data_IF_634662594150
#
_entry.id   IF_634662594150
#
_cell.length_a   1.000
_cell.length_b   1.000
_cell.length_c   1.000
_cell.angle_alpha   90.00
_cell.angle_beta   90.00
_cell.angle_gamma   90.00
#
_symmetry.space_group_name_H-M   'P 1'
#
loop_
_entity.id
_entity.type
_entity.pdbx_description
1 polymer ?
#
# COMPACT_ATOMS: atom_id res chain seq x y z
N UNK A 1 -15.88 31.66 -2.11
CA UNK A 1 -14.09 32.11 -2.24
C UNK A 1 -13.51 32.37 -0.69
N UNK A 2 -12.61 31.87 -0.51
CA UNK A 2 -12.26 32.68 0.56
C UNK A 2 -10.64 33.61 0.07
N UNK A 3 -11.99 35.09 -0.26
CA UNK A 3 -11.46 36.32 -0.42
C UNK A 3 -11.18 37.04 0.51
N UNK A 4 -9.69 37.34 1.44
CA UNK A 4 -9.71 38.07 2.57
C UNK A 4 -8.25 38.94 1.68
N UNK A 5 -8.47 40.30 2.10
CA UNK A 5 -6.81 40.96 1.76
C UNK A 5 -5.61 40.81 2.67
N UNK A 6 -4.64 39.58 2.64
CA UNK A 6 -3.57 39.23 3.27
C UNK A 6 -2.87 37.90 2.68
N UNK A 7 -1.59 38.59 2.89
CA UNK A 7 -0.95 37.01 2.64
C UNK A 7 -0.94 35.66 3.76
N UNK A 8 -1.70 35.02 3.17
CA UNK A 8 -2.55 33.70 4.02
C UNK A 8 -1.52 32.81 4.66
N UNK A 9 -1.01 33.20 5.66
CA UNK A 9 0.20 32.23 6.57
C UNK A 9 -0.43 31.13 7.04
N UNK A 10 -1.62 30.78 6.23
CA UNK A 10 -2.63 29.72 6.79
C UNK A 10 -1.81 28.09 6.09
N UNK A 11 -1.46 27.46 7.61
CA UNK A 11 -0.20 26.10 6.89
C UNK A 11 -1.34 24.98 6.37
N UNK A 12 -2.13 24.66 7.74
CA UNK A 12 -3.16 23.78 7.85
C UNK A 12 -4.79 24.50 7.60
N UNK A 13 -5.74 23.93 7.14
CA UNK A 13 -7.12 24.22 6.77
C UNK A 13 -7.91 22.92 6.89
N UNK A 14 -8.56 22.84 8.15
CA UNK A 14 -9.85 21.90 7.85
C UNK A 14 -11.23 22.37 7.28
N UNK A 15 -11.89 21.73 6.37
CA UNK A 15 -12.86 21.68 6.20
C UNK A 15 -13.61 20.46 6.52
N UNK A 16 -13.37 19.55 7.09
CA UNK A 16 -13.73 17.97 7.57
C UNK A 16 -15.11 18.14 7.69
N UNK A 17 -15.50 17.36 7.53
CA UNK A 17 -17.40 17.24 8.27
C UNK A 17 -18.23 18.01 7.73
N UNK A 18 -18.15 18.34 6.80
CA UNK A 18 -18.92 19.74 5.76
C UNK A 18 -19.75 19.15 4.90
N UNK A 19 -20.50 20.21 4.35
CA UNK A 19 -21.53 19.56 3.06
C UNK A 19 -20.73 19.93 1.36
N UNK A 20 -19.35 20.34 1.57
CA UNK A 20 -19.34 20.71 0.38
C UNK A 20 -19.12 20.08 -0.70
N UNK A 21 -19.83 20.04 -1.98
CA UNK A 21 -20.25 19.01 -2.57
C UNK A 21 -18.98 19.54 -3.90
N UNK A 22 -18.96 20.77 -4.00
CA UNK A 22 -18.07 20.92 -5.21
C UNK A 22 -17.01 22.42 -4.89
N UNK A 23 -15.94 22.37 -5.15
CA UNK A 23 -14.99 23.11 -4.99
C UNK A 23 -14.35 23.61 -6.51
N UNK A 24 -14.19 25.07 -6.56
CA UNK A 24 -13.19 25.28 -8.26
C UNK A 24 -11.91 25.47 -8.25
N UNK A 25 -11.29 25.37 -9.27
CA UNK A 25 -10.03 25.46 -9.47
C UNK A 25 -8.80 26.64 -8.74
N UNK A 26 -9.78 27.75 -8.37
CA UNK A 26 -9.15 28.74 -7.60
C UNK A 26 -9.54 28.66 -6.45
N UNK A 27 -9.96 27.37 -5.75
CA UNK A 27 -10.76 27.66 -4.46
C UNK A 27 -9.36 27.97 -3.53
N UNK A 28 -8.46 27.73 -3.55
CA UNK A 28 -7.50 27.26 -2.59
C UNK A 28 -6.05 28.47 -3.12
N UNK A 29 -6.27 28.69 -3.99
CA UNK A 29 -4.82 29.00 -5.22
C UNK A 29 -4.06 30.67 -4.46
N UNK A 30 -4.93 30.95 -3.16
CA UNK A 30 -4.31 32.04 -2.38
C UNK A 30 -3.43 31.75 -1.08
N UNK A 31 -3.53 30.31 -1.12
CA UNK A 31 -2.92 29.80 0.17
C UNK A 31 -1.85 29.21 -0.12
N UNK A 32 -0.89 29.67 -0.18
CA UNK A 32 0.60 30.11 -0.81
C UNK A 32 1.44 29.31 0.24
N UNK A 33 0.68 29.06 1.26
CA UNK A 33 1.75 28.84 2.33
C UNK A 33 0.71 27.12 3.50
N UNK A 34 -0.21 26.58 2.33
CA UNK A 34 -1.03 25.85 2.66
C UNK A 34 -0.26 24.38 2.54
N UNK A 35 0.13 23.89 3.84
CA UNK A 35 0.81 22.66 3.91
C UNK A 35 0.10 21.29 3.97
N UNK A 36 -0.83 21.44 5.19
CA UNK A 36 -2.19 20.46 5.31
C UNK A 36 -3.51 21.09 4.93
N UNK A 37 -4.41 19.98 4.19
CA UNK A 37 -5.83 19.84 3.73
C UNK A 37 -6.87 18.94 3.85
N UNK A 38 -7.29 19.13 5.21
CA UNK A 38 -8.81 18.36 5.48
C UNK A 38 -10.24 18.90 4.22
N UNK A 39 -10.36 18.00 3.84
CA UNK A 39 -11.97 17.80 2.96
C UNK A 39 -12.66 16.65 3.37
N UNK A 40 -12.35 15.90 4.26
CA UNK A 40 -12.60 14.47 4.46
C UNK A 40 -14.31 14.47 5.14
N UNK A 41 -15.20 13.28 4.72
CA UNK A 41 -16.34 13.60 5.44
C UNK A 41 -17.40 14.82 4.82
N UNK A 42 -17.19 14.93 3.47
CA UNK A 42 -17.92 15.99 2.23
C UNK A 42 -18.59 15.23 1.21
N UNK A 43 -18.73 16.15 0.64
CA UNK A 43 -19.44 15.19 -0.76
C UNK A 43 -19.06 15.55 -1.92
N UNK A 44 -18.01 15.86 -1.98
CA UNK A 44 -17.05 16.08 -3.46
C UNK A 44 -17.30 14.48 -4.45
N UNK A 45 -17.86 15.00 -5.37
CA UNK A 45 -17.75 14.25 -6.32
C UNK A 45 -16.99 14.40 -7.66
N UNK A 46 -16.43 15.50 -7.71
CA UNK A 46 -15.32 15.42 -8.84
C UNK A 46 -14.48 16.38 -8.20
N UNK A 47 -12.94 16.25 -8.74
CA UNK A 47 -12.01 17.65 -8.16
C UNK A 47 -11.74 17.96 -9.56
N UNK A 48 -11.96 19.37 -9.58
CA UNK A 48 -11.11 20.07 -10.88
C UNK A 48 -9.46 20.14 -10.86
N UNK A 49 -9.80 19.89 -12.19
CA UNK A 49 -7.86 20.03 -12.68
C UNK A 49 -6.80 21.15 -12.15
N UNK A 50 -6.16 21.19 -11.53
CA UNK A 50 -5.42 21.93 -10.95
C UNK A 50 -5.38 22.67 -9.70
N UNK A 51 -6.66 22.17 -8.72
CA UNK A 51 -7.25 22.94 -7.65
C UNK A 51 -6.06 23.21 -6.78
N UNK A 52 -5.25 21.84 -6.57
CA UNK A 52 -4.41 21.86 -5.93
C UNK A 52 -2.64 22.68 -6.00
N UNK A 53 -2.82 22.91 -7.10
CA UNK A 53 -1.31 23.12 -8.41
C UNK A 53 -0.38 24.68 -7.66
N UNK A 54 -1.06 25.10 -6.62
CA UNK A 54 -0.37 26.65 -6.40
C UNK A 54 -0.49 26.80 -4.52
N UNK A 55 -0.67 25.12 -4.27
CA UNK A 55 -0.47 24.84 -2.68
C UNK A 55 0.28 24.31 -2.64
N UNK A 56 1.39 24.37 -1.12
CA UNK A 56 2.80 23.75 -1.25
C UNK A 56 2.01 22.55 -0.14
N UNK A 57 1.21 21.42 -0.60
CA UNK A 57 0.44 20.83 -0.18
C UNK A 57 1.82 19.29 0.82
N UNK A 58 1.99 18.96 1.84
CA UNK A 58 2.38 17.88 2.03
C UNK A 58 1.55 16.81 2.63
N UNK A 59 0.71 17.31 2.98
CA UNK A 59 -0.97 16.48 3.20
C UNK A 59 -1.85 16.87 3.09
N UNK A 60 -2.80 15.59 2.64
CA UNK A 60 -4.24 16.13 1.78
C UNK A 60 -5.06 15.39 2.75
N UNK A 61 -6.42 15.00 2.94
CA UNK A 61 -7.29 14.27 3.52
C UNK A 61 -8.60 14.42 2.42
N UNK A 62 -8.98 13.32 1.80
CA UNK A 62 -10.13 13.51 0.91
C UNK A 62 -10.91 12.49 1.30
N UNK A 63 -10.96 11.41 2.20
CA UNK A 63 -11.60 10.58 2.80
C UNK A 63 -13.14 10.91 2.38
N UNK A 64 -13.85 9.17 2.40
CA UNK A 64 -15.22 9.88 3.22
C UNK A 64 -16.21 10.70 2.31
N UNK A 65 -15.33 11.04 0.79
CA UNK A 65 -16.05 11.54 -0.14
C UNK A 65 -17.07 10.52 -1.32
N UNK A 66 -17.35 11.17 -2.43
CA UNK A 66 -18.07 10.64 -3.23
C UNK A 66 -17.55 10.51 -4.38
N UNK A 67 -15.86 10.75 -4.51
CA UNK A 67 -15.21 10.39 -6.29
C UNK A 67 -15.49 9.27 -6.30
N UNK A 68 -15.90 9.42 -7.89
CA UNK A 68 -15.98 8.40 -9.03
C UNK A 68 -14.65 7.89 -9.60
N UNK A 69 -14.33 9.03 -9.80
CA UNK A 69 -12.67 8.64 -10.75
C UNK A 69 -11.84 9.68 -9.97
N UNK A 70 -10.42 9.68 -10.37
CA UNK A 70 -9.68 10.58 -10.10
C UNK A 70 -8.46 10.70 -11.03
N UNK A 71 -7.55 11.65 -11.40
CA UNK A 71 -6.26 11.69 -12.03
C UNK A 71 -5.20 12.19 -11.35
N UNK A 72 -4.05 11.22 -10.85
CA UNK A 72 -3.47 11.46 -9.83
C UNK A 72 -2.39 13.17 -10.13
N UNK A 73 -2.71 13.22 -11.58
CA UNK A 73 -2.31 14.82 -11.63
C UNK A 73 -2.69 15.99 -11.20
N UNK A 74 -4.27 15.73 -10.35
CA UNK A 74 -3.97 16.80 -9.42
C UNK A 74 -3.48 17.25 -8.03
N UNK A 75 -2.54 16.18 -8.20
CA UNK A 75 -1.50 16.62 -7.10
C UNK A 75 0.12 16.79 -7.37
N UNK A 76 -0.13 17.01 -8.63
CA UNK A 76 1.60 17.57 -9.28
C UNK A 76 1.92 19.25 -8.58
N UNK A 77 2.13 19.12 -7.80
CA UNK A 77 2.62 20.73 -6.83
C UNK A 77 3.31 20.83 -7.98
N UNK A 78 3.50 22.33 -9.02
CA UNK A 78 4.50 23.02 -9.48
C UNK A 78 5.63 23.55 -8.69
N UNK A 79 6.25 23.66 -7.93
CA UNK A 79 7.81 23.34 -7.46
C UNK A 79 8.11 23.43 -5.73
N UNK A 80 7.58 22.51 -5.12
CA UNK A 80 7.92 21.93 -3.69
C UNK A 80 9.30 21.33 -3.35
N UNK A 81 8.94 19.63 -4.19
CA UNK A 81 9.91 18.56 -4.36
C UNK A 81 8.94 18.00 -2.70
N UNK A 82 8.78 18.58 -1.64
CA UNK A 82 8.31 17.73 -0.80
C UNK A 82 7.27 16.61 -1.04
N UNK A 83 7.41 15.26 0.40
CA UNK A 83 6.59 14.44 0.07
C UNK A 83 5.58 14.98 0.17
N UNK A 84 4.20 13.98 -0.50
CA UNK A 84 2.59 14.28 -0.13
C UNK A 84 2.28 13.31 0.35
N UNK A 85 1.09 13.17 1.24
CA UNK A 85 0.78 12.02 1.98
C UNK A 85 -0.81 12.48 1.00
N UNK A 86 -1.49 11.30 0.72
CA UNK A 86 -2.73 11.51 -0.44
C UNK A 86 -3.26 10.58 0.52
N UNK A 87 -4.99 10.84 1.80
CA UNK A 87 -6.17 10.14 1.73
C UNK A 87 -6.99 10.33 0.78
N UNK A 88 -7.35 9.19 0.22
CA UNK A 88 -8.53 8.66 -0.49
C UNK A 88 -9.39 7.65 -0.46
N UNK A 89 -9.56 7.10 0.60
CA UNK A 89 -10.29 6.31 1.51
C UNK A 89 -11.83 6.32 1.72
N UNK A 90 -12.90 5.48 1.59
CA UNK A 90 -14.16 5.73 1.35
C UNK A 90 -14.90 6.40 0.77
N UNK A 91 -13.98 6.36 -0.77
CA UNK A 91 -15.02 6.62 -1.72
C UNK A 91 -15.29 5.69 -2.69
N UNK A 92 -16.01 6.38 -4.09
CA UNK A 92 -16.60 5.23 -4.88
C UNK A 92 -15.46 5.44 -5.91
N UNK A 93 -14.26 5.13 -5.62
CA UNK A 93 -12.94 5.39 -7.06
C UNK A 93 -13.31 3.92 -7.95
N UNK A 94 -14.24 4.28 -8.96
CA UNK A 94 -13.72 2.87 -9.66
C UNK A 94 -12.31 2.94 -10.93
N UNK A 95 -12.01 4.02 -10.97
CA UNK A 95 -10.84 4.42 -12.09
C UNK A 95 -10.04 5.47 -11.34
N UNK A 96 -8.79 5.63 -11.55
CA UNK A 96 -7.26 6.37 -11.59
C UNK A 96 -6.55 6.19 -12.72
N UNK A 97 -6.23 7.52 -12.79
CA UNK A 97 -6.06 8.06 -14.03
C UNK A 97 -4.54 8.98 -13.60
N UNK A 98 -3.31 8.42 -14.99
CA UNK A 98 -2.25 9.82 -14.58
C UNK A 98 -1.69 10.00 -15.96
N UNK A 99 -1.82 11.27 -16.56
CA UNK A 99 -0.84 11.52 -17.90
C UNK A 99 0.70 11.32 -17.93
N UNK A 100 1.13 10.72 -18.77
CA UNK A 100 2.78 10.71 -18.93
C UNK A 100 3.78 12.13 -19.35
N UNK A 101 2.40 13.11 -20.02
CA UNK A 101 3.18 14.47 -20.33
C UNK A 101 2.99 15.29 -19.01
N UNK A 102 2.27 15.21 -18.34
CA UNK A 102 1.86 16.07 -16.72
C UNK A 102 3.54 15.44 -15.81
N UNK A 103 3.74 16.20 -15.17
CA UNK A 103 4.81 16.49 -13.85
C UNK A 103 4.35 15.13 -12.91
N UNK A 104 5.14 14.26 -12.66
CA UNK A 104 4.85 13.43 -11.38
C UNK A 104 5.16 13.75 -10.34
N UNK A 105 3.67 13.69 -9.76
CA UNK A 105 3.19 13.82 -7.97
C UNK A 105 4.19 13.33 -7.32
N UNK A 106 4.90 13.59 -6.00
CA UNK A 106 5.89 13.17 -5.60
C UNK A 106 4.64 12.64 -4.15
N UNK A 107 4.16 11.78 -4.56
CA UNK A 107 2.91 11.18 -3.29
C UNK A 107 3.94 10.11 -2.74
N UNK A 108 4.34 9.70 -1.74
CA UNK A 108 4.91 9.04 -0.74
C UNK A 108 4.07 7.80 0.54
N UNK A 109 3.07 8.73 0.54
CA UNK A 109 1.89 7.52 1.09
C UNK A 109 0.57 8.11 0.51
N UNK A 110 -0.01 6.92 -0.06
CA UNK A 110 -1.35 6.67 -0.65
C UNK A 110 -2.47 5.66 -0.02
N UNK A 111 -3.57 5.99 0.46
CA UNK A 111 -4.40 5.77 0.98
C UNK A 111 -5.57 5.40 0.02
N UNK A 112 -6.06 4.32 -0.63
CA UNK A 112 -7.24 3.79 -1.29
C UNK A 112 -7.61 3.06 -0.96
N UNK A 113 -8.25 2.85 0.42
CA UNK A 113 -8.55 1.49 1.23
C UNK A 113 -10.56 2.09 0.64
N UNK A 114 -11.02 0.99 0.97
CA UNK A 114 -12.51 1.44 0.64
C UNK A 114 -13.15 1.54 -0.54
N UNK A 115 -12.69 1.75 -1.59
CA UNK A 115 -13.33 2.15 -3.02
C UNK A 115 -14.04 1.07 -3.77
N UNK A 116 -14.01 1.48 -5.05
CA UNK A 116 -14.94 0.51 -5.96
C UNK A 116 -13.56 -0.06 -6.96
N UNK A 117 -12.18 -0.25 -6.84
CA UNK A 117 -11.05 -0.60 -7.86
C UNK A 117 -11.06 -2.05 -7.70
N UNK A 118 -11.24 -2.40 -9.14
CA UNK A 118 -11.50 -3.95 -9.48
C UNK A 118 -10.22 -4.69 -9.84
N UNK A 119 -9.08 -3.53 -9.97
CA UNK A 119 -7.80 -4.04 -10.32
C UNK A 119 -6.76 -2.67 -9.70
N UNK A 120 -5.24 -3.18 -10.03
CA UNK A 120 -4.71 -1.94 -9.13
C UNK A 120 -4.79 -1.07 -10.28
N UNK A 121 -4.81 0.31 -9.49
CA UNK A 121 -4.41 1.44 -10.55
C UNK A 121 -2.92 1.45 -10.91
N UNK A 122 -3.01 1.94 -12.47
CA UNK A 122 -1.65 2.48 -12.89
C UNK A 122 -0.88 3.83 -12.56
N UNK A 123 -0.10 3.24 -11.50
CA UNK A 123 0.50 4.23 -10.18
C UNK A 123 2.01 4.85 -10.72
N UNK A 124 2.43 4.11 -11.88
CA UNK A 124 3.69 4.36 -12.30
C UNK A 124 5.07 3.77 -11.38
N UNK A 125 6.18 4.53 -10.87
CA UNK A 125 6.38 5.55 -11.45
C UNK A 125 6.31 6.76 -10.77
N UNK A 126 5.30 6.68 -9.91
CA UNK A 126 5.17 7.80 -8.74
C UNK A 126 5.91 6.96 -6.74
N UNK A 127 6.53 8.27 -6.31
CA UNK A 127 7.84 7.71 -5.56
C UNK A 127 7.25 7.14 -3.97
N UNK A 128 6.02 6.08 -4.58
CA UNK A 128 5.26 5.80 -3.04
C UNK A 128 6.20 4.71 -2.40
N UNK A 129 6.09 5.07 -1.34
CA UNK A 129 6.27 4.19 -0.15
C UNK A 129 5.49 3.24 0.84
N UNK A 130 3.98 3.86 0.47
CA UNK A 130 3.27 3.03 1.20
C UNK A 130 1.96 3.22 -0.02
N UNK A 131 1.15 2.21 0.38
CA UNK A 131 0.34 2.10 -0.33
C UNK A 131 -0.67 1.37 0.44
N UNK A 132 -2.17 1.70 0.50
CA UNK A 132 -2.99 1.09 0.49
C UNK A 132 -4.04 0.64 0.03
N UNK A 133 -4.48 -0.40 -0.13
CA UNK A 133 -5.66 -0.67 -1.13
C UNK A 133 -6.51 -1.48 -0.79
N UNK A 134 -7.02 -1.97 0.66
CA UNK A 134 -8.03 -2.41 1.24
C UNK A 134 -9.28 -2.48 0.66
N UNK A 135 -10.22 -3.64 1.40
CA UNK A 135 -11.50 -3.33 1.42
C UNK A 135 -12.04 -2.85 0.03
N UNK A 136 -10.67 -3.06 -1.31
CA UNK A 136 -11.52 -2.75 -2.73
C UNK A 136 -11.84 -4.09 -3.44
N UNK A 137 -12.84 -3.99 -4.56
CA UNK A 137 -13.46 -5.66 -5.01
C UNK A 137 -12.26 -5.68 -6.10
N UNK A 138 -11.06 -5.94 -5.95
CA UNK A 138 -10.00 -6.55 -6.47
C UNK A 138 -10.46 -8.05 -6.52
N UNK A 139 -10.25 -8.47 -7.73
CA UNK A 139 -9.98 -10.46 -8.10
C UNK A 139 -9.01 -10.70 -8.07
N UNK A 140 -7.87 -10.31 -8.63
CA UNK A 140 -6.81 -11.10 -9.46
C UNK A 140 -5.43 -9.86 -9.04
N UNK A 141 -4.20 -10.01 -8.99
CA UNK A 141 -2.99 -9.13 -8.75
C UNK A 141 -2.21 -9.60 -10.66
N UNK A 142 -2.22 -8.98 -11.44
CA UNK A 142 -1.15 -9.73 -12.29
C UNK A 142 0.01 -9.51 -12.60
N UNK A 143 0.68 -9.72 -13.52
CA UNK A 143 2.17 -9.72 -13.56
C UNK A 143 1.90 -7.98 -14.79
N UNK A 144 2.24 -6.85 -13.64
CA UNK A 144 2.70 -5.49 -13.95
C UNK A 144 2.03 -4.59 -13.17
N UNK A 145 1.01 -5.26 -12.21
CA UNK A 145 0.31 -4.23 -11.71
C UNK A 145 0.92 -2.88 -10.68
N UNK A 146 1.73 -3.90 -10.41
CA UNK A 146 3.30 -2.70 -9.45
C UNK A 146 4.48 -2.16 -9.93
N UNK A 147 4.35 -2.14 -11.54
CA UNK A 147 5.21 -1.39 -12.19
C UNK A 147 5.67 -0.44 -12.28
N UNK A 148 7.12 -0.44 -11.54
CA UNK A 148 7.86 0.74 -11.29
C UNK A 148 7.66 1.33 -9.93
N UNK A 149 7.15 0.74 -9.47
CA UNK A 149 6.52 1.10 -7.62
C UNK A 149 8.33 0.32 -6.78
N UNK A 150 9.35 0.74 -7.37
CA UNK A 150 10.46 0.04 -6.85
C UNK A 150 11.21 0.48 -5.29
N UNK A 151 10.31 1.73 -4.88
CA UNK A 151 10.60 2.68 -3.79
C UNK A 151 9.61 1.82 -2.22
N UNK A 152 8.75 1.19 -2.98
CA UNK A 152 7.25 0.70 -1.86
C UNK A 152 8.08 -0.01 -1.01
N UNK A 153 7.45 0.17 0.54
CA UNK A 153 8.15 -0.44 1.73
C UNK A 153 6.81 -1.42 2.37
N UNK A 154 5.38 -0.73 2.07
CA UNK A 154 4.45 -1.05 2.52
C UNK A 154 3.43 -0.94 1.50
N UNK A 155 2.94 -2.50 1.07
CA UNK A 155 1.47 -2.68 -0.09
C UNK A 155 0.54 -3.58 0.78
N UNK A 156 -0.35 -2.99 1.12
CA UNK A 156 -1.86 -3.48 1.96
C UNK A 156 -2.68 -4.19 0.91
N UNK A 157 -2.97 -5.45 1.19
CA UNK A 157 -4.12 -5.67 -0.17
C UNK A 157 -5.49 -6.25 0.91
N UNK A 158 -5.18 -5.98 2.17
CA UNK A 158 -6.29 -6.81 3.18
C UNK A 158 -7.81 -6.66 2.30
N UNK A 159 -8.46 -7.69 3.04
CA UNK A 159 -9.91 -7.51 3.18
C UNK A 159 -11.06 -7.40 1.77
N UNK A 160 -9.64 -8.04 0.50
CA UNK A 160 -10.63 -8.14 -0.94
C UNK A 160 -11.13 -9.32 -0.90
N UNK A 161 -12.71 -9.14 -0.76
CA UNK A 161 -13.20 -10.34 -0.56
C UNK A 161 -13.40 -11.50 -1.65
N UNK A 162 -13.10 -10.88 -2.75
CA UNK A 162 -13.57 -11.59 -4.29
C UNK A 162 -12.08 -12.01 -4.44
N UNK A 163 -10.99 -11.58 -4.35
CA UNK A 163 -9.50 -11.88 -4.25
C UNK A 163 -8.97 -13.12 -4.03
N UNK A 164 -8.01 -14.00 -5.06
CA UNK A 164 -7.81 -15.14 -4.85
C UNK A 164 -6.47 -15.58 -6.40
N UNK A 165 -6.44 -14.96 -7.03
CA UNK A 165 -5.89 -15.54 -8.33
C UNK A 165 -4.62 -14.08 -8.32
N UNK A 166 -3.32 -14.78 -8.27
CA UNK A 166 -1.93 -13.94 -7.60
C UNK A 166 -1.53 -15.31 -9.44
N UNK A 167 -0.81 -13.94 -10.48
CA UNK A 167 -0.16 -13.97 -11.44
C UNK A 167 1.35 -14.34 -11.16
N UNK A 168 1.78 -15.43 -11.32
CA UNK A 168 3.60 -15.48 -11.32
C UNK A 168 4.47 -14.76 -11.59
N UNK A 169 5.29 -14.03 -10.51
CA UNK A 169 5.83 -12.64 -10.40
C UNK A 169 5.15 -11.36 -10.21
N UNK A 170 4.22 -11.23 -9.93
CA UNK A 170 3.42 -10.57 -9.75
C UNK A 170 3.95 -9.22 -8.73
N UNK A 171 4.64 -9.65 -7.90
CA UNK A 171 5.35 -8.59 -6.86
C UNK A 171 6.57 -8.27 -7.19
N UNK A 172 7.23 -8.87 -8.44
CA UNK A 172 8.49 -9.19 -8.51
C UNK A 172 9.57 -7.60 -8.84
N UNK A 173 8.53 -6.58 -8.90
CA UNK A 173 9.13 -4.91 -9.31
C UNK A 173 9.30 -4.38 -7.93
N UNK A 174 8.59 -4.85 -6.64
CA UNK A 174 8.74 -4.63 -5.26
C UNK A 174 9.63 -4.66 -4.57
N UNK A 175 10.93 -4.05 -4.96
CA UNK A 175 12.30 -4.68 -4.80
C UNK A 175 12.95 -3.51 -3.32
N UNK A 176 12.10 -2.87 -2.82
CA UNK A 176 12.60 -2.25 -1.56
C UNK A 176 11.48 -3.00 -0.51
N UNK A 177 9.98 -3.68 -0.87
CA UNK A 177 9.29 -4.11 0.02
C UNK A 177 9.57 -4.27 1.40
N UNK A 178 9.29 -4.43 2.08
CA UNK A 178 9.46 -4.63 3.75
C UNK A 178 7.87 -5.77 4.07
N UNK A 179 7.08 -4.52 4.12
CA UNK A 179 5.99 -4.81 4.61
C UNK A 179 4.78 -5.54 4.10
N UNK A 180 4.27 -6.80 3.44
CA UNK A 180 3.36 -7.00 2.66
C UNK A 180 2.03 -7.84 3.16
N UNK A 181 1.10 -6.89 3.38
CA UNK A 181 -0.40 -7.49 3.61
C UNK A 181 -1.09 -8.15 3.22
N UNK A 182 -1.86 -9.16 2.99
CA UNK A 182 -2.52 -9.72 2.15
C UNK A 182 -3.62 -10.53 2.96
N UNK A 183 -4.03 -10.12 4.96
CA UNK A 183 -4.69 -10.60 5.46
C UNK A 183 -6.05 -10.55 4.75
N UNK A 184 -7.35 -11.36 5.36
CA UNK A 184 -8.76 -10.93 5.33
C UNK A 184 -9.32 -11.37 4.09
N UNK A 185 -8.47 -12.26 3.44
CA UNK A 185 -8.57 -12.91 1.94
C UNK A 185 -9.43 -14.03 1.78
N UNK A 186 -10.24 -14.50 2.00
CA UNK A 186 -11.08 -15.95 2.01
C UNK A 186 -10.52 -17.16 0.56
N UNK A 187 -10.37 -16.13 -0.15
CA UNK A 187 -10.25 -17.15 -1.50
C UNK A 187 -9.36 -17.20 -1.45
N UNK A 188 -8.18 -16.66 -1.11
CA UNK A 188 -6.51 -16.76 -1.76
C UNK A 188 -6.21 -17.82 -1.00
N UNK A 189 -6.25 -19.21 -1.48
CA UNK A 189 -5.99 -20.90 -0.70
C UNK A 189 -4.65 -20.98 -0.64
N UNK A 190 -3.21 -20.67 -1.66
CA UNK A 190 -2.13 -20.56 -1.69
C UNK A 190 -1.15 -19.54 -2.35
N UNK A 191 -0.02 -19.24 -2.19
CA UNK A 191 0.81 -19.13 -2.50
C UNK A 191 1.66 -19.72 -3.35
N UNK A 192 2.18 -19.79 -4.34
CA UNK A 192 3.67 -20.48 -5.51
C UNK A 192 5.08 -19.97 -5.10
N UNK A 193 5.84 -20.39 -5.44
CA UNK A 193 7.22 -19.86 -5.28
C UNK A 193 7.82 -18.96 -6.40
N UNK A 194 6.80 -18.69 -7.58
CA UNK A 194 6.68 -17.76 -8.59
C UNK A 194 6.17 -16.31 -8.07
N UNK A 195 5.25 -16.27 -7.20
CA UNK A 195 4.08 -15.39 -6.68
C UNK A 195 5.53 -14.55 -5.42
N UNK A 196 6.00 -15.09 -4.67
CA UNK A 196 7.01 -14.21 -3.64
C UNK A 196 8.18 -14.62 -4.40
N UNK A 197 8.47 -14.48 -5.57
CA UNK A 197 10.14 -14.25 -6.73
C UNK A 197 9.95 -13.22 -6.08
N UNK A 198 11.38 -12.67 -5.83
CA UNK A 198 11.86 -11.29 -6.14
C UNK A 198 11.55 -10.13 -4.40
N UNK A 199 10.73 -11.00 -3.88
CA UNK A 199 10.73 -9.99 -2.59
C UNK A 199 11.91 -10.38 -1.43
N UNK A 200 13.32 -9.81 -1.99
CA UNK A 200 14.10 -9.87 -1.21
C UNK A 200 14.24 -9.03 -0.14
N UNK A 201 13.96 -7.78 0.41
CA UNK A 201 13.51 -6.79 1.22
C UNK A 201 12.68 -7.13 2.22
N UNK A 202 11.68 -8.41 2.04
CA UNK A 202 10.31 -8.74 2.96
C UNK A 202 10.59 -8.62 3.99
N UNK A 203 10.22 -8.41 5.23
CA UNK A 203 10.49 -8.70 6.42
C UNK A 203 9.18 -9.06 7.17
N UNK A 204 8.36 -8.99 6.68
CA UNK A 204 6.89 -9.16 7.33
C UNK A 204 5.89 -9.91 6.26
N UNK A 205 5.10 -11.02 6.56
CA UNK A 205 3.73 -11.23 5.17
C UNK A 205 2.51 -11.60 6.04
N UNK A 206 1.43 -10.90 5.98
CA UNK A 206 0.27 -11.20 6.63
C UNK A 206 -0.37 -11.89 5.84
N UNK A 207 -0.60 -13.11 6.16
CA UNK A 207 -1.36 -13.94 5.34
C UNK A 207 -3.06 -14.45 6.78
N UNK A 208 -3.10 -13.61 8.03
CA UNK A 208 -4.02 -13.68 8.53
C UNK A 208 -5.79 -13.77 7.88
N UNK A 209 -6.41 -15.10 8.56
CA UNK A 209 -8.02 -14.71 7.66
C UNK A 209 -8.07 -15.26 6.29
N UNK A 210 -6.70 -16.08 5.49
CA UNK A 210 -6.76 -16.46 4.52
C UNK A 210 -6.77 -18.05 4.29
N UNK A 211 -6.98 -18.80 3.22
CA UNK A 211 -6.97 -19.96 3.57
C UNK A 211 -5.62 -20.62 3.17
N UNK A 212 -4.23 -19.64 2.89
CA UNK A 212 -3.10 -20.31 3.13
C UNK A 212 -2.54 -21.01 4.19
N UNK A 213 -2.64 -22.43 4.33
CA UNK A 213 -2.06 -23.35 5.21
C UNK A 213 -0.65 -23.13 5.28
N UNK A 214 0.13 -23.48 4.32
CA UNK A 214 1.40 -23.63 4.26
C UNK A 214 2.32 -22.62 3.06
N UNK A 215 3.41 -22.46 2.93
CA UNK A 215 4.24 -22.30 2.03
C UNK A 215 5.13 -22.60 1.40
N UNK A 216 5.45 -22.39 0.19
CA UNK A 216 6.14 -23.77 -0.45
C UNK A 216 8.09 -23.77 0.13
N UNK A 217 8.24 -24.99 0.30
CA UNK A 217 9.48 -25.57 0.80
C UNK A 217 10.33 -24.46 0.28
N UNK A 218 10.74 -23.78 -1.02
CA UNK A 218 11.64 -23.44 -1.26
C UNK A 218 11.01 -21.85 -1.14
N UNK A 219 10.43 -21.28 -0.09
CA UNK A 219 10.19 -19.82 0.13
C UNK A 219 11.30 -18.91 1.40
N UNK A 220 12.19 -19.75 2.25
CA UNK A 220 13.19 -18.96 2.23
C UNK A 220 14.36 -18.43 1.25
N UNK A 221 14.47 -19.44 0.23
CA UNK A 221 15.07 -18.55 -0.96
C UNK A 221 14.73 -17.81 -1.57
N UNK A 222 13.27 -17.13 -1.60
CA UNK A 222 12.96 -16.05 -2.41
C UNK A 222 12.85 -15.00 -1.23
N UNK A 223 12.35 -15.21 0.02
CA UNK A 223 12.84 -14.63 1.36
C UNK A 223 13.50 -13.95 2.03
N UNK A 224 14.63 -13.96 1.87
CA UNK A 224 15.89 -14.10 2.62
C UNK A 224 16.17 -13.38 3.89
N UNK A 225 15.39 -11.82 3.93
CA UNK A 225 15.34 -11.06 4.64
C UNK A 225 14.12 -10.83 5.57
N UNK A 226 13.46 -12.37 5.38
CA UNK A 226 11.78 -12.52 6.31
C UNK A 226 12.11 -12.58 8.04
N UNK A 227 11.48 -11.88 9.03
CA UNK A 227 11.23 -11.86 10.25
C UNK A 227 9.76 -13.08 10.85
N UNK A 228 8.69 -12.53 10.48
CA UNK A 228 7.76 -12.61 10.65
C UNK A 228 6.41 -13.16 9.50
N UNK A 229 5.85 -14.11 9.52
CA UNK A 229 4.94 -14.35 8.33
C UNK A 229 3.48 -14.92 9.89
N UNK A 230 2.91 -14.38 9.56
CA UNK A 230 1.55 -14.86 9.85
C UNK A 230 0.70 -15.78 9.21
N UNK A 231 -0.09 -17.28 9.64
CA UNK A 231 -0.98 -17.61 8.22
C UNK A 231 -2.18 -17.53 8.91
N UNK A 232 -3.30 -17.78 8.02
CA UNK A 232 -4.33 -18.66 8.42
C UNK A 232 -4.82 -18.11 9.72
N UNK A 233 -5.62 -19.04 10.43
CA UNK A 233 -6.36 -18.90 11.53
C UNK A 233 -5.23 -18.80 12.73
N UNK A 234 -4.53 -17.40 12.82
CA UNK A 234 -3.40 -17.64 14.24
C UNK A 234 -2.64 -18.45 14.67
N UNK A 235 -1.98 -18.60 13.55
CA UNK A 235 -0.39 -19.24 13.30
C UNK A 235 0.57 -18.12 13.23
N UNK A 236 1.60 -17.60 14.25
CA UNK A 236 2.28 -17.09 13.99
C UNK A 236 3.82 -17.86 13.48
N UNK A 237 4.41 -17.64 12.38
CA UNK A 237 5.89 -18.43 12.05
C UNK A 237 6.88 -16.98 11.99
N UNK A 238 7.89 -17.37 12.84
CA UNK A 238 9.15 -16.23 13.11
C UNK A 238 10.18 -17.26 13.03
N UNK A 239 11.35 -16.30 12.26
CA UNK A 239 12.41 -17.23 11.49
C UNK A 239 13.22 -16.79 13.05
N UNK A 240 14.33 -18.39 12.65
CA UNK A 240 14.87 -18.14 13.67
C UNK A 240 16.17 -19.14 13.20
N UNK A 241 17.47 -19.04 13.81
CA UNK A 241 18.45 -19.44 13.61
C UNK A 241 18.64 -20.50 15.01
N UNK A 242 18.87 -21.77 14.14
CA UNK A 242 19.13 -23.15 15.02
C UNK A 242 20.21 -23.11 14.77
N UNK A 243 21.34 -23.42 15.70
CA UNK A 243 22.21 -23.61 16.25
C UNK A 243 22.32 -25.62 16.18
N UNK A 244 23.46 -26.14 15.01
CA UNK A 244 23.46 -27.50 15.21
C UNK A 244 23.99 -28.15 16.20
N UNK A 245 23.22 -29.39 16.75
CA UNK A 245 23.84 -30.09 17.95
C UNK A 245 25.12 -30.52 17.72
N UNK A 246 26.37 -30.15 18.80
CA UNK A 246 27.41 -30.58 18.68
C UNK A 246 28.34 -31.65 18.05
N UNK A 247 28.62 -31.53 16.75
CA UNK A 247 29.75 -32.93 16.31
C UNK A 247 31.09 -32.12 15.70
N UNK A 248 32.09 -32.18 16.16
CA UNK A 248 33.13 -32.09 15.83
C UNK A 248 33.73 -31.70 14.63
N UNK A 249 32.87 -31.12 13.76
CA UNK A 249 33.37 -30.59 12.15
C UNK A 249 33.24 -29.16 11.82
N UNK A 250 34.43 -28.82 11.12
CA UNK A 250 34.69 -27.91 11.04
C UNK A 250 34.08 -26.82 9.95
N UNK A 251 33.56 -25.89 10.51
CA UNK A 251 31.91 -25.15 9.28
C UNK A 251 30.43 -25.40 9.39
N UNK A 252 30.81 -24.28 10.47
CA UNK A 252 29.18 -24.55 11.16
C UNK A 252 28.21 -23.50 10.18
N UNK A 253 27.52 -24.58 9.61
CA UNK A 253 26.62 -23.57 8.04
C UNK A 253 25.34 -23.53 9.57
N UNK A 254 25.15 -22.18 9.97
CA UNK A 254 23.81 -21.62 10.79
C UNK A 254 22.41 -21.98 9.24
N UNK A 255 21.83 -23.16 10.40
CA UNK A 255 20.35 -23.15 9.09
C UNK A 255 19.54 -22.24 9.67
N UNK A 256 18.87 -20.96 8.59
CA UNK A 256 17.90 -20.82 8.83
C UNK A 256 16.65 -21.31 9.18
N UNK A 257 15.50 -21.48 10.14
CA UNK A 257 14.49 -22.25 10.51
C UNK A 257 13.38 -21.66 10.80
N UNK A 258 12.26 -21.34 9.71
CA UNK A 258 11.03 -20.78 10.10
C UNK A 258 10.14 -21.70 11.19
N UNK A 259 9.72 -21.16 12.63
CA UNK A 259 9.65 -21.76 13.73
C UNK A 259 7.68 -21.08 13.84
N UNK A 260 6.70 -22.07 13.08
CA UNK A 260 5.20 -21.70 13.46
C UNK A 260 4.80 -22.30 14.57
N UNK A 261 4.11 -21.19 15.09
CA UNK A 261 3.30 -21.46 16.26
C UNK A 261 1.91 -21.24 16.45
N UNK A 262 0.72 -21.95 17.61
CA UNK A 262 -0.33 -21.17 17.12
C UNK A 262 -0.67 -20.21 18.35
N UNK A 263 -1.79 -19.80 18.77
CA UNK A 263 -2.15 -19.10 19.90
C UNK A 263 -1.89 -19.44 21.11
N UNK A 264 -1.92 -20.87 21.20
CA UNK A 264 -1.34 -21.61 22.62
C UNK A 264 -0.19 -22.20 22.47
N UNK A 265 1.22 -21.21 21.80
CA UNK A 265 2.33 -21.51 21.67
C UNK A 265 2.68 -23.26 21.29
N UNK A 266 1.93 -24.00 20.72
CA UNK A 266 2.20 -25.08 20.36
C UNK A 266 2.67 -25.08 18.98
N UNK A 267 3.50 -25.89 18.45
CA UNK A 267 3.85 -25.75 17.30
C UNK A 267 2.67 -26.15 16.17
N UNK A 268 2.35 -25.83 15.29
CA UNK A 268 1.15 -25.65 14.63
C UNK A 268 1.41 -26.14 13.03
N UNK A 269 2.92 -25.90 12.18
CA UNK A 269 2.40 -26.27 11.10
C UNK A 269 4.00 -26.70 10.88
N UNK A 270 4.35 -27.67 9.69
CA UNK A 270 5.59 -28.38 9.84
C UNK A 270 6.85 -27.06 9.84
N UNK A 271 8.29 -27.16 10.07
CA UNK A 271 9.45 -26.14 10.19
C UNK A 271 9.82 -26.13 8.24
N UNK A 272 9.98 -25.07 7.90
CA UNK A 272 11.04 -24.74 6.94
C UNK A 272 12.16 -24.39 7.59
N UNK A 273 13.05 -25.05 6.50
CA UNK A 273 14.61 -25.04 6.86
C UNK A 273 15.34 -24.50 5.39
N UNK A 274 16.15 -23.50 5.36
CA UNK A 274 17.02 -22.77 4.46
C UNK A 274 18.17 -23.84 3.82
#
# INVERSE_FOLDING_TARGET
>A
MLTGPGYTTLVSLDLSYNKIAKISPTTFSRLRYLESLDLSHNSLEVLPEDCFSSSPLGDIDLSNNKLLDISMDVFASKGQGKPLNVDLSYNMLSAITRHHEKSIPNIQNLNLSGNRLTSVPNLQGIPLRYLNLDGNPLLRIEKGDFVGLKDLIHLSLSGLHGFGELSPYCFKELQALQVLDLSSNPNLKSLTAEVIFGLNSLQELNLSGTGVSSLPKTALKYLPSIKSITLGKNIQCLKTIKEGQYHRQIGLTKKEVLSCHNSHGSVAAASYVS
#
